data_IF_004312525309
#
_entry.id   IF_004312525309
#
_cell.length_a   1.000
_cell.length_b   1.000
_cell.length_c   1.000
_cell.angle_alpha   90.00
_cell.angle_beta   90.00
_cell.angle_gamma   90.00
#
_symmetry.space_group_name_H-M   'P 1'
#
loop_
_entity.id
_entity.type
_entity.pdbx_description
1 polymer ?
#
# COMPACT_ATOMS: atom_id res chain seq x y z
N UNK A 1 -1.70 17.47 16.37
CA UNK A 1 -2.68 16.37 15.41
C UNK A 1 -1.48 15.42 14.72
N UNK A 2 -1.39 13.94 14.76
CA UNK A 2 -0.24 13.48 14.57
C UNK A 2 -0.25 13.45 12.89
N UNK A 3 0.71 13.10 12.67
CA UNK A 3 1.14 12.84 11.30
C UNK A 3 0.99 11.37 10.80
N UNK A 4 0.15 10.83 9.76
CA UNK A 4 0.06 9.46 9.88
C UNK A 4 1.58 8.75 9.08
N UNK A 5 2.23 7.67 9.83
CA UNK A 5 2.90 7.00 10.27
C UNK A 5 2.41 5.79 8.83
N UNK A 6 3.45 5.78 7.83
CA UNK A 6 3.47 5.46 6.66
C UNK A 6 4.80 4.73 6.51
N UNK A 7 5.07 3.40 6.75
CA UNK A 7 6.04 2.00 6.46
C UNK A 7 6.09 1.56 5.06
N UNK A 8 7.18 1.64 4.76
CA UNK A 8 7.39 1.45 3.34
C UNK A 8 8.55 0.63 2.89
N UNK A 9 8.06 -0.59 2.60
CA UNK A 9 8.91 -1.98 2.18
C UNK A 9 9.55 -1.77 1.22
N UNK A 10 10.28 -1.00 0.70
CA UNK A 10 11.36 -0.93 -0.28
C UNK A 10 11.93 -2.12 -0.65
N UNK A 11 11.87 -3.11 -2.05
CA UNK A 11 12.63 -4.17 -2.31
C UNK A 11 11.91 -5.16 -1.48
N UNK A 12 11.00 -5.74 -0.46
CA UNK A 12 10.58 -6.53 -0.22
C UNK A 12 10.02 -7.97 -0.95
N UNK A 13 10.02 -9.04 -0.57
CA UNK A 13 9.34 -9.88 -1.59
C UNK A 13 8.31 -10.32 -0.81
N UNK A 14 7.47 -11.19 -1.37
CA UNK A 14 5.83 -11.55 -1.26
C UNK A 14 6.27 -12.98 0.12
N UNK A 15 7.46 -13.08 -0.30
CA UNK A 15 7.95 -14.58 0.94
C UNK A 15 8.00 -13.80 2.59
N UNK A 16 8.70 -12.59 2.13
CA UNK A 16 9.34 -12.17 3.28
C UNK A 16 7.99 -11.06 4.31
N UNK A 17 7.44 -10.49 3.44
CA UNK A 17 6.37 -9.36 3.42
C UNK A 17 5.76 -9.70 4.47
N UNK A 18 5.26 -10.62 4.78
CA UNK A 18 4.27 -10.92 6.09
C UNK A 18 4.74 -10.88 7.20
N UNK A 19 5.55 -11.45 7.63
CA UNK A 19 7.13 -11.72 8.89
C UNK A 19 7.11 -9.93 9.44
N UNK A 20 7.55 -9.36 8.19
CA UNK A 20 7.97 -7.95 7.96
C UNK A 20 6.68 -6.85 8.76
N UNK A 21 5.64 -7.08 8.37
CA UNK A 21 4.47 -6.74 8.30
C UNK A 21 3.79 -6.74 10.14
N UNK A 22 4.25 -8.11 10.22
CA UNK A 22 3.81 -8.57 11.87
C UNK A 22 4.70 -7.07 12.53
N UNK A 23 5.95 -7.56 12.77
CA UNK A 23 7.25 -7.08 13.33
C UNK A 23 6.34 -5.21 13.44
N UNK A 24 6.20 -4.75 12.11
CA UNK A 24 5.73 -3.63 12.49
C UNK A 24 4.68 -3.11 12.96
N UNK A 25 3.26 -4.26 12.96
CA UNK A 25 1.77 -3.51 13.06
C UNK A 25 1.97 -4.06 15.05
N UNK A 26 3.42 -4.75 15.38
CA UNK A 26 3.13 -5.08 17.07
C UNK A 26 4.20 -4.18 17.51
N UNK A 27 4.79 -3.26 16.51
CA UNK A 27 5.49 -2.31 17.33
C UNK A 27 4.53 -0.71 17.01
N UNK A 28 3.37 -1.28 16.59
CA UNK A 28 1.76 0.26 16.36
C UNK A 28 1.76 0.92 15.23
N UNK A 29 3.00 0.39 14.29
CA UNK A 29 2.51 1.16 12.83
C UNK A 29 0.90 0.37 12.24
N UNK A 30 0.04 1.34 11.63
CA UNK A 30 -0.70 0.55 11.00
C UNK A 30 -1.46 0.91 9.88
N UNK A 31 -0.05 1.64 8.82
CA UNK A 31 -0.34 1.96 7.81
C UNK A 31 1.32 1.37 6.68
N UNK A 32 0.86 0.87 5.81
CA UNK A 32 2.39 -0.41 5.12
C UNK A 32 1.93 0.57 4.13
N UNK A 33 2.90 0.72 3.23
CA UNK A 33 2.77 0.62 1.42
C UNK A 33 3.70 -0.49 0.80
N UNK A 34 3.62 -0.59 0.40
CA UNK A 34 4.85 -1.61 -1.03
C UNK A 34 5.04 -0.90 -2.37
N UNK A 35 6.52 -0.33 -2.36
CA UNK A 35 6.23 0.09 -3.68
C UNK A 35 6.26 -0.68 -4.46
N UNK A 36 5.53 0.28 -5.80
CA UNK A 36 5.10 -0.94 -6.86
C UNK A 36 6.74 -1.12 -7.94
N UNK A 37 7.98 -0.58 -7.33
CA UNK A 37 8.84 -1.45 -8.33
C UNK A 37 9.73 -2.19 -7.19
N UNK A 38 9.09 -2.47 -5.86
CA UNK A 38 9.20 -3.92 -5.60
C UNK A 38 9.00 -5.31 -6.22
N UNK A 39 9.46 -6.48 -6.17
CA UNK A 39 9.37 -7.47 -6.71
C UNK A 39 8.12 -7.91 -6.21
N UNK A 40 7.26 -8.83 -7.67
CA UNK A 40 5.86 -8.68 -7.20
C UNK A 40 5.22 -8.31 -6.30
N UNK A 41 5.15 -6.98 -6.41
CA UNK A 41 4.61 -6.17 -5.21
C UNK A 41 3.03 -5.99 -4.99
N UNK A 42 2.10 -6.24 -6.22
CA UNK A 42 0.95 -6.72 -6.62
C UNK A 42 0.88 -8.01 -5.53
N UNK A 43 1.34 -8.80 -5.41
CA UNK A 43 1.05 -9.82 -4.85
C UNK A 43 1.65 -9.62 -3.16
N UNK A 44 2.74 -9.04 -2.83
CA UNK A 44 3.17 -8.55 -1.78
C UNK A 44 1.53 -7.75 -0.77
N UNK A 45 1.28 -7.10 -1.86
CA UNK A 45 -0.10 -6.29 -1.28
C UNK A 45 -1.57 -7.05 -1.09
N UNK A 46 -1.45 -7.85 -2.19
CA UNK A 46 -2.50 -9.37 -2.00
C UNK A 46 -2.42 -10.11 -0.64
N UNK A 47 -1.26 -10.31 -0.12
CA UNK A 47 -0.71 -11.36 0.89
C UNK A 47 -1.09 -10.74 2.17
N UNK A 48 -0.65 -8.92 2.21
CA UNK A 48 -0.52 -8.59 3.48
C UNK A 48 -2.33 -8.05 3.96
N UNK A 49 -2.89 -7.60 2.24
CA UNK A 49 -4.53 -7.13 2.72
C UNK A 49 -5.36 -8.53 3.18
N UNK A 50 -4.90 -9.76 2.89
CA UNK A 50 -5.65 -10.58 2.82
C UNK A 50 -5.07 -11.19 4.78
N UNK A 51 -3.89 -10.77 5.02
CA UNK A 51 -3.43 -11.09 6.41
C UNK A 51 -3.68 -10.51 7.60
N UNK A 52 -3.62 -9.05 7.21
CA UNK A 52 -3.39 -8.08 8.05
C UNK A 52 -4.63 -6.61 7.80
N UNK A 53 -5.48 -6.95 6.74
CA UNK A 53 -6.24 -5.55 6.29
C UNK A 53 -7.35 -5.35 7.72
N UNK A 54 -7.55 -5.97 8.45
CA UNK A 54 -8.32 -5.78 9.53
C UNK A 54 -7.64 -5.21 10.48
N UNK A 55 -6.10 -5.43 10.67
CA UNK A 55 -5.46 -4.89 11.51
C UNK A 55 -4.86 -3.64 11.26
N UNK A 56 -4.29 -3.21 10.07
CA UNK A 56 -3.73 -1.95 9.13
C UNK A 56 -4.04 -1.54 7.77
N UNK A 57 -3.99 -0.70 7.20
CA UNK A 57 -4.38 -0.36 6.05
C UNK A 57 -3.17 -0.38 5.02
N UNK A 58 -3.27 -1.68 4.57
CA UNK A 58 -2.50 -1.74 3.33
C UNK A 58 -2.08 -1.01 1.94
N UNK A 59 -1.30 -0.91 1.45
CA UNK A 59 -1.13 -0.44 -0.02
C UNK A 59 0.20 0.04 -0.79
N UNK A 60 -0.35 0.46 -1.69
CA UNK A 60 0.93 0.57 -2.62
C UNK A 60 1.79 1.87 -2.85
N UNK A 61 2.83 2.21 -2.88
CA UNK A 61 3.93 2.96 -2.89
C UNK A 61 4.31 3.54 -4.54
N UNK A 62 4.91 4.84 -4.83
CA UNK A 62 5.64 4.89 -6.08
C UNK A 62 4.02 4.79 -7.50
N UNK A 63 3.38 5.27 -6.77
CA UNK A 63 2.39 4.68 -7.70
C UNK A 63 1.81 6.34 -8.74
N UNK A 64 2.16 5.64 -10.02
CA UNK A 64 2.36 6.78 -11.18
C UNK A 64 0.78 6.87 -12.71
N UNK A 65 0.49 5.72 -12.17
CA UNK A 65 -0.82 5.48 -13.67
C UNK A 65 -2.34 5.06 -12.85
N UNK A 66 -3.21 5.78 -13.66
CA UNK A 66 -4.82 5.66 -12.98
C UNK A 66 -4.48 3.96 -13.13
N UNK A 67 -4.43 3.23 -14.07
CA UNK A 67 -4.28 1.44 -13.94
C UNK A 67 -3.87 0.95 -12.46
N UNK A 68 -2.13 1.54 -12.47
CA UNK A 68 -2.20 0.84 -11.15
C UNK A 68 -2.40 0.97 -9.97
N UNK A 69 -3.76 2.20 -9.78
CA UNK A 69 -4.24 2.25 -8.53
C UNK A 69 -5.49 1.39 -8.62
N UNK A 70 -6.07 0.93 -10.03
CA UNK A 70 -7.46 -0.07 -10.21
C UNK A 70 -6.40 -1.43 -9.56
N UNK A 71 -5.56 -1.84 -10.19
CA UNK A 71 -4.83 -3.11 -9.59
C UNK A 71 -4.68 -3.16 -8.10
N UNK A 72 -3.82 -2.48 -7.51
CA UNK A 72 -4.02 -2.14 -6.05
C UNK A 72 -5.48 -2.46 -5.19
N UNK A 73 -6.19 -1.52 -6.09
CA UNK A 73 -7.96 -2.06 -5.41
C UNK A 73 -8.43 -3.31 -5.34
N UNK A 74 -7.80 -3.92 -6.47
CA UNK A 74 -8.31 -5.26 -7.04
C UNK A 74 -7.44 -6.48 -5.86
N UNK A 75 -6.32 -5.71 -5.52
CA UNK A 75 -5.50 -6.46 -4.87
C UNK A 75 -5.70 -6.46 -2.92
N UNK A 76 -6.58 -5.45 -2.80
CA UNK A 76 -7.62 -5.34 -1.69
C UNK A 76 -6.47 -4.32 -1.03
N UNK A 77 -5.36 -3.56 -1.32
CA UNK A 77 -4.95 -2.45 -1.15
C UNK A 77 -6.54 -1.26 -1.05
N UNK A 78 -5.69 -0.33 0.54
CA UNK A 78 -6.70 0.82 0.72
C UNK A 78 -5.75 2.31 0.64
N UNK A 79 -4.47 1.88 0.66
CA UNK A 79 -3.89 3.17 0.36
C UNK A 79 -3.13 3.58 -0.99
N UNK A 80 -2.70 4.50 -1.26
CA UNK A 80 -1.96 4.89 -2.35
C UNK A 80 -1.11 6.08 -2.63
N UNK A 81 0.79 5.63 -1.90
CA UNK A 81 1.19 7.09 -2.15
C UNK A 81 1.78 7.13 -3.40
N UNK A 82 1.68 8.50 -4.26
CA UNK A 82 1.96 9.15 -5.12
C UNK A 82 3.37 9.98 -5.22
N UNK A 83 4.45 9.82 -6.18
CA UNK A 83 5.67 10.62 -5.85
C UNK A 83 5.26 11.68 -5.91
N UNK A 84 4.15 11.98 -6.88
CA UNK A 84 3.42 13.63 -7.45
C UNK A 84 2.20 13.48 -7.48
N UNK A 85 1.88 14.85 -7.43
CA UNK A 85 0.70 15.29 -7.25
C UNK A 85 -0.74 14.81 -8.58
N UNK A 86 -0.27 14.15 -9.42
CA UNK A 86 -1.30 14.14 -10.56
C UNK A 86 -2.53 13.44 -10.33
N UNK A 87 -3.65 14.59 -10.73
CA UNK A 87 -4.66 14.78 -10.44
C UNK A 87 -5.44 13.36 -11.05
N UNK A 88 -5.21 12.98 -12.17
CA UNK A 88 -5.33 11.64 -12.39
C UNK A 88 -5.44 10.66 -11.65
N UNK A 89 -4.17 10.41 -11.20
CA UNK A 89 -4.18 9.44 -10.26
C UNK A 89 -4.89 9.49 -8.67
N UNK A 90 -4.93 10.86 -8.57
CA UNK A 90 -5.45 11.16 -6.92
C UNK A 90 -6.98 10.86 -7.17
N UNK A 91 -8.13 10.93 -8.74
CA UNK A 91 -9.12 11.13 -8.59
C UNK A 91 -9.25 9.90 -8.77
N UNK A 92 -8.56 8.83 -9.35
CA UNK A 92 -9.00 7.17 -9.84
C UNK A 92 -8.78 6.83 -8.01
N UNK A 93 -8.06 7.36 -7.40
CA UNK A 93 -7.89 6.73 -6.10
C UNK A 93 -9.45 7.03 -5.38
N UNK A 94 -9.69 7.96 -5.17
CA UNK A 94 -10.68 8.37 -4.81
C UNK A 94 -12.10 7.93 -4.97
N UNK A 95 -12.18 7.71 -6.27
CA UNK A 95 -13.13 7.05 -6.75
C UNK A 95 -13.37 5.35 -6.59
N UNK A 96 -11.91 4.58 -6.57
CA UNK A 96 -11.80 3.23 -6.00
C UNK A 96 -12.15 3.26 -4.55
N UNK A 97 -12.03 4.57 -3.71
CA UNK A 97 -12.45 4.54 -2.61
C UNK A 97 -11.15 4.28 -1.42
N UNK A 98 -9.78 4.46 -2.15
CA UNK A 98 -8.95 4.87 -1.25
C UNK A 98 -8.22 5.55 -0.92
N UNK A 99 -7.51 5.76 0.36
CA UNK A 99 -6.59 6.72 0.82
C UNK A 99 -6.10 7.02 -0.15
N UNK A 100 -5.82 8.49 -0.22
CA UNK A 100 -4.37 8.85 -0.82
C UNK A 100 -3.57 9.86 -0.07
N UNK A 101 -2.21 9.76 -0.50
CA UNK A 101 -1.15 10.07 0.62
C UNK A 101 0.20 10.69 -0.46
#
# INVERSE_FOLDING_TARGET
>A
MSRPLIAILRGVTPIEVKDIAAGLIDAGITRIEVPMNSPSALKSIEKLAKAYGDFAQIGAGTVITVETVLDVAKAGGKLIVSPNADKKVIAATKLAGLDSY
#
